data_IF_550950759384
#
_entry.id   IF_550950759384
#
_cell.length_a   1.000
_cell.length_b   1.000
_cell.length_c   1.000
_cell.angle_alpha   90.00
_cell.angle_beta   90.00
_cell.angle_gamma   90.00
#
_symmetry.space_group_name_H-M   'P 1'
#
loop_
_entity.id
_entity.type
_entity.pdbx_description
1 polymer ?
#
# COMPACT_ATOMS: atom_id res chain seq x y z
N UNK A 1 6.88 16.78 -15.58
CA UNK A 1 6.13 16.03 -15.88
C UNK A 1 4.50 15.71 -14.71
N UNK A 2 3.56 15.12 -15.10
CA UNK A 2 2.26 15.59 -14.25
C UNK A 2 2.98 14.38 -12.89
N UNK A 3 1.99 15.01 -12.12
CA UNK A 3 2.62 14.27 -10.44
C UNK A 3 1.70 13.43 -10.35
N UNK A 4 2.57 12.38 -10.35
CA UNK A 4 2.12 10.96 -10.18
C UNK A 4 0.44 10.81 -9.04
N UNK A 5 -0.29 10.48 -9.27
CA UNK A 5 -1.81 10.55 -8.75
C UNK A 5 -2.21 9.31 -8.62
N UNK A 6 -1.48 8.34 -8.97
CA UNK A 6 -1.64 6.90 -8.17
C UNK A 6 -0.40 6.19 -8.16
N UNK A 7 0.06 5.03 -7.25
CA UNK A 7 0.88 3.54 -7.85
C UNK A 7 -0.03 2.39 -6.46
N UNK A 8 0.81 1.57 -7.49
CA UNK A 8 0.29 0.18 -6.58
C UNK A 8 1.77 -0.31 -5.82
N UNK A 9 1.14 -0.88 -4.70
CA UNK A 9 2.24 -1.00 -3.48
C UNK A 9 1.74 -2.26 -2.52
N UNK A 10 2.54 -3.09 -1.67
CA UNK A 10 1.64 -4.10 -0.95
C UNK A 10 0.74 -3.31 -0.11
N UNK A 11 0.14 -4.22 0.81
CA UNK A 11 -1.23 -3.51 1.66
C UNK A 11 -0.41 -3.93 2.70
N UNK A 12 0.40 -4.83 3.14
CA UNK A 12 1.21 -5.70 4.85
C UNK A 12 2.24 -6.50 4.40
N UNK A 13 2.94 -6.34 5.93
CA UNK A 13 3.97 -7.52 5.35
C UNK A 13 3.30 -8.49 5.46
N UNK A 14 3.23 -9.85 4.91
CA UNK A 14 2.79 -11.26 4.85
C UNK A 14 3.33 -12.12 4.14
N UNK A 15 3.18 -13.41 4.40
CA UNK A 15 4.30 -14.41 3.62
C UNK A 15 2.97 -15.59 3.18
N UNK A 16 3.34 -16.47 2.27
CA UNK A 16 2.69 -17.82 1.69
C UNK A 16 4.12 -18.80 1.23
N UNK A 17 3.86 -19.66 1.49
CA UNK A 17 4.70 -20.99 1.25
C UNK A 17 4.23 -21.84 0.66
N UNK A 18 5.13 -22.72 -0.08
CA UNK A 18 4.47 -23.74 -1.62
C UNK A 18 6.03 -24.87 -1.55
N UNK A 19 5.78 -26.02 -2.02
CA UNK A 19 6.56 -27.18 -2.53
C UNK A 19 6.67 -27.62 -3.40
N UNK A 20 8.21 -27.55 -3.98
CA UNK A 20 8.24 -28.02 -5.04
C UNK A 20 9.65 -29.15 -5.70
N UNK A 21 9.36 -30.65 -5.92
CA UNK A 21 10.42 -31.55 -5.67
C UNK A 21 11.04 -31.45 -4.64
N UNK A 22 10.26 -31.78 -3.44
CA UNK A 22 10.44 -31.44 -1.62
C UNK A 22 11.31 -30.72 -0.99
N UNK A 23 11.73 -29.41 -1.99
CA UNK A 23 12.08 -27.96 -1.54
C UNK A 23 10.90 -27.17 -1.02
N UNK A 24 11.01 -26.36 0.16
CA UNK A 24 9.83 -25.52 0.63
C UNK A 24 10.80 -24.37 -0.08
N UNK A 25 9.71 -23.72 -0.51
CA UNK A 25 9.53 -22.12 -0.69
C UNK A 25 8.76 -21.21 0.28
N UNK A 26 9.28 -20.03 0.33
CA UNK A 26 8.19 -19.07 1.33
C UNK A 26 8.53 -17.95 0.85
N UNK A 27 7.51 -17.12 -0.20
CA UNK A 27 7.38 -16.26 -0.26
C UNK A 27 6.97 -15.05 0.94
N UNK A 28 7.98 -13.65 1.03
CA UNK A 28 7.35 -12.52 1.92
C UNK A 28 6.96 -11.67 1.23
N UNK A 29 6.41 -11.02 1.40
CA UNK A 29 5.89 -9.82 0.91
C UNK A 29 6.10 -8.57 1.91
N UNK A 30 6.55 -7.28 1.49
CA UNK A 30 6.73 -6.39 2.77
C UNK A 30 6.28 -4.34 2.02
N UNK A 31 5.34 -4.17 2.02
CA UNK A 31 5.71 -2.78 1.84
C UNK A 31 6.94 -1.68 2.24
N UNK A 32 7.35 -1.14 1.68
CA UNK A 32 8.63 -0.57 1.88
C UNK A 32 9.17 0.54 1.01
N UNK A 33 8.94 1.99 2.07
CA UNK A 33 9.07 3.68 1.10
C UNK A 33 10.61 3.83 1.14
N UNK A 34 11.36 3.09 1.87
CA UNK A 34 13.09 3.62 1.77
C UNK A 34 13.79 2.38 1.81
N UNK A 35 15.02 2.43 1.04
CA UNK A 35 15.97 1.31 0.32
C UNK A 35 16.36 0.45 1.97
N UNK A 36 16.71 1.39 2.99
CA UNK A 36 16.91 1.10 4.83
C UNK A 36 15.75 -0.06 5.01
N UNK A 37 14.31 0.52 4.99
CA UNK A 37 13.54 -0.48 5.29
C UNK A 37 13.65 -1.78 4.42
N UNK A 38 13.48 -1.60 3.31
CA UNK A 38 13.65 -2.89 2.55
C UNK A 38 14.81 -3.86 3.02
N UNK A 39 15.89 -2.94 3.10
CA UNK A 39 17.52 -3.69 3.66
C UNK A 39 17.28 -4.17 5.12
N UNK A 40 16.26 -3.55 5.62
CA UNK A 40 16.17 -3.90 7.29
C UNK A 40 15.18 -5.46 7.41
N UNK A 41 14.25 -5.11 6.73
CA UNK A 41 13.38 -6.44 6.49
C UNK A 41 13.75 -7.72 5.83
N UNK A 42 14.80 -7.46 4.87
CA UNK A 42 15.60 -8.49 4.02
C UNK A 42 16.39 -9.08 5.55
N UNK A 43 17.43 -8.18 6.17
CA UNK A 43 18.47 -8.55 7.41
C UNK A 43 17.50 -9.33 8.71
N UNK A 44 16.27 -9.09 8.57
CA UNK A 44 14.91 -9.75 9.42
C UNK A 44 14.73 -11.37 9.12
N UNK A 45 14.27 -11.25 7.62
CA UNK A 45 14.10 -12.54 7.49
C UNK A 45 15.54 -13.61 7.59
N UNK A 46 16.34 -12.94 7.01
CA UNK A 46 18.00 -13.88 7.24
C UNK A 46 18.14 -14.42 8.58
N UNK A 47 17.92 -12.85 9.39
CA UNK A 47 18.50 -14.14 10.66
C UNK A 47 17.17 -14.87 11.49
N UNK A 48 15.80 -14.54 11.25
CA UNK A 48 14.86 -15.55 11.37
C UNK A 48 14.80 -16.87 10.58
N UNK A 49 15.78 -17.07 9.39
CA UNK A 49 15.60 -17.90 8.93
C UNK A 49 17.02 -18.58 8.55
N UNK A 50 18.09 -18.46 9.86
CA UNK A 50 19.21 -19.03 9.04
C UNK A 50 19.89 -20.47 9.14
N UNK A 51 18.98 -21.21 8.75
CA UNK A 51 19.42 -22.42 8.07
C UNK A 51 18.56 -22.57 6.93
N UNK A 52 17.82 -21.82 5.85
CA UNK A 52 17.41 -21.76 4.69
C UNK A 52 18.93 -21.82 4.16
N UNK A 53 18.52 -22.47 2.77
CA UNK A 53 19.77 -22.62 1.71
C UNK A 53 19.80 -21.40 0.97
N UNK A 54 18.93 -20.94 0.44
CA UNK A 54 19.02 -19.37 0.11
C UNK A 54 17.41 -18.32 0.28
N UNK A 55 18.47 -17.06 0.80
CA UNK A 55 17.42 -16.05 0.84
C UNK A 55 17.39 -14.89 -0.77
N UNK A 56 16.73 -15.31 -1.43
CA UNK A 56 17.21 -14.58 -2.82
C UNK A 56 15.81 -13.34 -2.62
N UNK A 57 15.98 -11.95 -3.33
CA UNK A 57 15.20 -10.66 -2.71
C UNK A 57 15.54 -10.05 -4.25
N UNK A 58 14.49 -9.23 -4.22
CA UNK A 58 13.99 -7.80 -4.94
C UNK A 58 13.34 -6.71 -4.55
N UNK A 59 13.19 -5.20 -4.65
CA UNK A 59 12.48 -4.07 -3.92
C UNK A 59 12.53 -3.46 -4.97
N UNK A 60 11.16 -2.77 -5.16
CA UNK A 60 11.92 -1.50 -6.15
C UNK A 60 11.16 -0.01 -5.05
N UNK A 61 12.06 0.72 -5.22
CA UNK A 61 12.23 2.06 -4.41
C UNK A 61 12.62 3.22 -5.28
N UNK A 62 12.14 3.72 -5.86
CA UNK A 62 12.95 4.74 -6.78
C UNK A 62 13.49 3.66 -7.80
N UNK A 63 14.99 3.53 -7.69
CA UNK A 63 15.70 2.42 -8.73
C UNK A 63 15.44 0.53 -8.31
N UNK A 64 15.47 0.02 -9.13
CA UNK A 64 14.90 -1.55 -8.75
C UNK A 64 16.31 -1.95 -8.95
N UNK A 65 16.13 -3.02 -7.79
CA UNK A 65 17.08 -3.80 -7.25
C UNK A 65 17.05 -5.79 -6.68
N UNK A 66 17.61 -6.37 -7.44
CA UNK A 66 17.68 -7.26 -6.74
C UNK A 66 17.71 -8.63 -7.67
N UNK A 67 17.24 -10.17 -7.42
CA UNK A 67 17.10 -10.97 -8.82
C UNK A 67 16.38 -11.06 -9.78
N UNK A 68 16.55 -10.96 -11.11
CA UNK A 68 15.95 -11.34 -12.29
C UNK A 68 14.62 -11.59 -12.07
N UNK A 69 14.44 -13.40 -11.79
CA UNK A 69 13.34 -13.62 -11.41
C UNK A 69 11.74 -13.31 -10.74
N UNK A 70 12.65 -12.12 -9.52
CA UNK A 70 11.43 -11.82 -8.49
C UNK A 70 11.57 -10.44 -8.76
N UNK A 71 12.25 -9.67 -9.55
CA UNK A 71 12.43 -8.36 -9.56
C UNK A 71 11.14 -8.03 -10.93
N UNK A 72 11.11 -8.85 -12.15
CA UNK A 72 10.07 -9.04 -13.75
C UNK A 72 8.82 -9.34 -13.27
N UNK A 73 9.09 -10.10 -11.82
CA UNK A 73 7.01 -10.43 -11.30
C UNK A 73 6.61 -9.47 -10.97
N UNK A 74 7.37 -8.69 -9.76
CA UNK A 74 6.75 -7.35 -9.09
C UNK A 74 6.72 -6.34 -10.59
N UNK A 75 7.42 -6.25 -11.36
CA UNK A 75 7.30 -4.81 -12.56
C UNK A 75 6.02 -5.51 -13.20
N UNK A 76 5.93 -6.79 -13.57
CA UNK A 76 4.48 -7.31 -14.31
C UNK A 76 3.25 -7.13 -13.61
N UNK A 77 3.28 -6.83 -12.00
CA UNK A 77 2.44 -6.81 -11.01
C UNK A 77 2.02 -4.80 -11.18
N UNK A 78 3.04 -4.33 -11.57
CA UNK A 78 3.26 -2.65 -11.71
C UNK A 78 3.34 -2.39 -10.31
N UNK A 79 3.72 -3.16 -9.58
CA UNK A 79 4.24 -2.44 -7.88
C UNK A 79 5.03 -2.11 -7.40
N UNK A 80 5.00 -0.83 -6.82
CA UNK A 80 6.43 -0.24 -6.59
C UNK A 80 6.40 0.20 -4.91
N UNK A 81 7.56 0.57 -4.10
CA UNK A 81 7.78 1.09 -2.66
C UNK A 81 7.70 -0.32 -1.98
N UNK A 82 7.98 -1.62 -2.21
CA UNK A 82 7.99 -2.72 -1.24
C UNK A 82 8.90 -3.94 -2.15
N UNK A 83 9.17 -4.79 -1.06
CA UNK A 83 10.24 -4.99 -0.99
C UNK A 83 9.55 -7.14 -1.02
N UNK A 84 10.00 -7.81 -2.10
CA UNK A 84 9.77 -9.11 -1.87
C UNK A 84 10.80 -10.16 -1.69
N UNK A 85 11.18 -11.17 -0.35
CA UNK A 85 11.92 -12.03 -0.49
C UNK A 85 11.45 -13.82 -0.36
N UNK A 86 12.35 -14.46 -1.26
CA UNK A 86 12.10 -15.76 -1.34
C UNK A 86 13.39 -16.57 -0.59
N UNK A 87 12.53 -17.61 0.45
CA UNK A 87 13.41 -18.04 1.44
C UNK A 87 13.15 -19.66 0.45
N UNK A 88 14.35 -20.00 0.46
CA UNK A 88 14.12 -21.63 0.19
C UNK A 88 15.09 -22.45 0.85
N UNK A 89 14.17 -23.82 1.22
CA UNK A 89 15.31 -25.25 1.99
C UNK A 89 15.00 -25.94 0.93
N UNK A 90 16.51 -26.44 0.55
CA UNK A 90 16.76 -27.58 0.08
C UNK A 90 16.05 -29.18 0.04
N UNK A 91 15.18 -29.55 -0.52
CA UNK A 91 14.99 -31.18 -0.32
C UNK A 91 15.28 -32.46 -1.03
N UNK A 92 16.72 -32.16 -1.69
CA UNK A 92 17.54 -32.97 -1.55
C UNK A 92 17.51 -33.49 -3.31
N UNK A 93 16.13 -32.64 -4.02
CA UNK A 93 15.74 -33.33 -5.35
C UNK A 93 16.65 -31.90 -5.96
N UNK A 94 17.31 -31.87 -7.09
CA UNK A 94 17.64 -30.87 -8.11
C UNK A 94 16.36 -30.37 -9.03
N UNK A 95 16.31 -28.83 -9.03
CA UNK A 95 15.53 -28.35 -9.79
C UNK A 95 15.81 -27.79 -11.37
N UNK A 96 17.60 -27.68 -11.14
CA UNK A 96 18.09 -27.50 -12.12
C UNK A 96 17.62 -25.84 -12.58
N UNK A 97 18.63 -25.19 -13.67
CA UNK A 97 18.41 -24.00 -13.67
C UNK A 97 17.19 -23.10 -13.77
N UNK A 98 16.58 -23.66 -14.66
CA UNK A 98 15.53 -23.35 -15.17
C UNK A 98 13.89 -24.00 -14.15
N UNK A 99 14.18 -24.74 -13.49
CA UNK A 99 13.41 -25.04 -12.50
C UNK A 99 13.77 -23.91 -11.30
N UNK A 100 14.66 -23.33 -11.21
CA UNK A 100 14.55 -22.49 -9.85
C UNK A 100 14.49 -20.70 -10.34
N UNK A 101 14.52 -20.69 -11.35
CA UNK A 101 13.87 -19.31 -12.05
C UNK A 101 12.12 -19.21 -11.73
N UNK A 102 11.94 -20.40 -12.66
CA UNK A 102 10.33 -20.60 -12.19
C UNK A 102 10.11 -21.05 -10.98
N UNK A 103 10.55 -21.17 -10.08
CA UNK A 103 10.25 -21.37 -8.54
C UNK A 103 10.42 -19.93 -7.49
N UNK A 104 11.52 -19.16 -8.00
CA UNK A 104 11.78 -17.96 -7.81
C UNK A 104 11.00 -16.92 -8.26
N UNK A 105 10.06 -16.93 -9.35
CA UNK A 105 9.30 -16.28 -9.81
C UNK A 105 8.05 -16.58 -9.01
N UNK A 106 7.66 -18.32 -8.85
CA UNK A 106 6.35 -18.63 -8.15
C UNK A 106 6.32 -18.05 -7.04
N UNK A 107 7.37 -17.77 -5.95
CA UNK A 107 7.36 -17.37 -4.72
C UNK A 107 7.53 -15.76 -4.93
N UNK A 108 7.74 -14.98 -5.85
CA UNK A 108 7.49 -13.57 -5.66
C UNK A 108 5.86 -13.22 -6.01
N UNK A 109 5.10 -14.50 -7.05
CA UNK A 109 3.76 -14.00 -6.75
C UNK A 109 2.92 -14.55 -5.67
N UNK A 110 3.36 -15.46 -5.18
CA UNK A 110 2.76 -16.03 -3.88
C UNK A 110 3.13 -14.97 -2.68
N UNK A 111 4.38 -13.99 -2.40
CA UNK A 111 4.16 -13.40 -1.68
C UNK A 111 3.48 -11.82 -1.70
N UNK A 112 3.53 -11.91 -3.34
CA UNK A 112 2.86 -10.49 -3.88
C UNK A 112 0.87 -10.52 -3.38
N UNK A 113 0.73 -11.86 -3.66
CA UNK A 113 -0.63 -12.18 -3.67
C UNK A 113 -1.10 -12.13 -1.60
N UNK A 114 0.03 -13.30 -0.66
CA UNK A 114 -0.23 -12.79 0.64
C UNK A 114 -0.63 -11.75 1.17
N UNK A 115 0.49 -10.97 0.53
CA UNK A 115 0.67 -9.42 1.38
C UNK A 115 -0.62 -8.52 0.80
N UNK A 116 -1.33 -8.68 -0.62
CA UNK A 116 -1.92 -8.35 -1.03
C UNK A 116 -1.68 -7.08 -1.99
N UNK A 117 -1.99 -6.60 -2.88
CA UNK A 117 -2.05 -5.75 -3.52
C UNK A 117 -2.33 -4.52 -3.55
N UNK A 118 -2.37 -3.18 -3.51
CA UNK A 118 -3.42 -1.83 -3.37
C UNK A 118 -3.16 -0.69 -3.93
N UNK A 119 -3.71 -0.16 -4.59
CA UNK A 119 -3.48 1.31 -4.98
C UNK A 119 -3.96 2.30 -4.43
N UNK A 120 -2.63 3.10 -4.06
CA UNK A 120 -2.29 4.25 -3.00
C UNK A 120 -2.67 5.23 -3.93
N UNK A 121 -3.38 6.26 -3.69
CA UNK A 121 -4.50 7.75 -4.32
C UNK A 121 -3.78 8.87 -3.38
N UNK A 122 -3.29 9.43 -4.37
CA UNK A 122 -3.13 11.44 -3.73
C UNK A 122 -4.52 11.81 -3.36
N UNK A 123 -4.07 12.01 -2.04
CA UNK A 123 -5.68 12.51 -1.16
C UNK A 123 -5.22 13.87 -0.41
N UNK A 124 -6.23 14.43 -0.48
CA UNK A 124 -6.39 15.97 0.30
C UNK A 124 -6.73 15.45 1.69
N UNK A 125 -6.27 15.87 2.80
CA UNK A 125 -6.74 16.50 4.01
C UNK A 125 -7.26 17.10 3.92
N UNK A 126 -8.62 17.45 4.56
CA UNK A 126 -9.46 19.13 4.93
C UNK A 126 -9.79 18.92 6.08
N UNK A 127 -9.55 20.09 6.68
CA UNK A 127 -10.60 20.26 8.08
C UNK A 127 -11.86 20.98 7.64
N UNK A 128 -12.70 20.62 8.23
CA UNK A 128 -14.07 21.49 7.68
C UNK A 128 -15.10 21.72 9.21
N UNK A 129 -15.25 22.99 9.63
CA UNK A 129 -15.54 23.48 10.53
C UNK A 129 -17.22 23.93 10.26
N UNK A 130 -18.21 23.87 10.90
CA UNK A 130 -19.03 24.31 11.32
C UNK A 130 -19.81 24.16 12.72
N UNK A 131 -21.34 25.25 12.52
CA UNK A 131 -21.80 24.99 13.85
C UNK A 131 -22.84 23.63 14.12
N UNK A 132 -23.45 23.64 15.06
CA UNK A 132 -23.64 22.34 15.66
C UNK A 132 -25.56 21.94 14.23
N UNK A 133 -25.62 23.57 14.38
CA UNK A 133 -26.91 23.15 13.20
C UNK A 133 -26.70 22.79 11.93
N UNK A 134 -25.64 23.30 11.58
CA UNK A 134 -25.44 23.03 10.28
C UNK A 134 -24.59 21.63 9.98
N UNK A 135 -24.18 21.06 11.51
CA UNK A 135 -23.52 19.49 11.12
C UNK A 135 -24.23 18.47 10.77
N UNK A 136 -25.59 18.61 11.30
CA UNK A 136 -26.39 17.41 11.24
C UNK A 136 -27.02 17.32 9.45
N UNK A 137 -26.80 18.50 8.52
CA UNK A 137 -26.75 18.78 7.27
C UNK A 137 -25.33 18.12 6.80
N UNK A 138 -24.65 18.53 6.97
CA UNK A 138 -23.32 18.05 6.80
C UNK A 138 -22.87 16.62 6.80
N UNK A 139 -23.14 16.39 7.96
CA UNK A 139 -23.23 14.79 8.37
C UNK A 139 -23.70 13.64 7.17
N UNK A 140 -25.04 14.32 7.32
CA UNK A 140 -25.68 13.48 6.39
C UNK A 140 -25.35 13.69 4.55
N UNK A 141 -24.77 14.30 4.51
CA UNK A 141 -24.41 14.27 3.07
C UNK A 141 -22.98 13.56 2.90
N UNK A 142 -22.10 13.65 4.10
CA UNK A 142 -21.02 12.94 3.82
C UNK A 142 -21.29 11.60 3.82
N UNK A 143 -22.56 10.73 4.20
CA UNK A 143 -22.56 9.39 4.66
C UNK A 143 -22.72 8.67 3.12
N UNK A 144 -22.70 9.63 2.06
CA UNK A 144 -23.10 9.60 0.62
C UNK A 144 -21.47 9.86 -0.14
N UNK A 145 -21.18 10.80 0.13
CA UNK A 145 -20.01 11.42 -0.08
C UNK A 145 -18.69 10.19 -0.79
N UNK A 146 -18.03 10.48 -1.51
CA UNK A 146 -16.71 9.59 -1.61
C UNK A 146 -15.73 10.49 -0.80
N UNK A 147 -15.53 10.18 0.48
CA UNK A 147 -15.17 10.84 1.80
C UNK A 147 -14.74 9.60 2.99
N UNK A 148 -13.04 10.10 3.39
CA UNK A 148 -13.05 9.01 4.72
C UNK A 148 -13.28 10.12 5.53
N UNK A 149 -14.04 10.44 6.61
CA UNK A 149 -14.09 10.76 7.64
C UNK A 149 -12.91 10.04 8.88
N UNK A 150 -11.58 10.57 8.78
CA UNK A 150 -10.86 10.51 9.87
C UNK A 150 -10.68 10.54 11.37
N UNK A 151 -11.41 11.90 11.25
CA UNK A 151 -11.54 11.85 13.24
C UNK A 151 -12.87 13.27 12.84
N UNK A 152 -13.67 13.18 14.11
CA UNK A 152 -14.85 14.43 14.08
C UNK A 152 -14.59 15.11 15.36
N UNK A 153 -14.48 15.95 16.20
CA UNK A 153 -14.20 17.01 17.58
C UNK A 153 -15.58 17.61 17.49
N UNK A 154 -16.07 17.43 18.91
CA UNK A 154 -16.95 18.22 19.46
C UNK A 154 -16.98 19.18 20.34
N UNK A 155 -16.22 20.78 20.08
CA UNK A 155 -16.14 21.43 20.89
C UNK A 155 -17.37 22.20 20.97
N UNK A 156 -16.80 23.42 20.93
CA UNK A 156 -17.49 24.72 20.38
C UNK A 156 -18.62 24.89 19.05
N UNK A 157 -17.71 24.38 18.46
CA UNK A 157 -17.88 23.99 17.24
C UNK A 157 -17.65 22.63 17.02
N UNK A 158 -18.09 21.74 15.85
CA UNK A 158 -18.02 20.69 14.97
C UNK A 158 -16.66 20.79 14.19
N UNK A 159 -15.55 20.18 14.20
CA UNK A 159 -14.51 20.32 13.47
C UNK A 159 -14.38 18.51 13.13
N UNK A 160 -14.82 18.51 11.98
CA UNK A 160 -14.21 17.18 10.83
C UNK A 160 -13.20 16.94 10.23
N UNK A 161 -12.38 16.07 9.96
CA UNK A 161 -11.05 15.60 9.39
C UNK A 161 -11.66 14.40 8.37
N UNK A 162 -11.63 15.16 7.15
CA UNK A 162 -11.67 14.34 5.61
C UNK A 162 -10.79 13.81 4.92
N UNK A 163 -11.01 12.83 4.58
CA UNK A 163 -10.08 12.67 3.40
C UNK A 163 -10.60 12.83 2.26
N UNK A 164 -10.41 13.02 1.12
CA UNK A 164 -10.94 12.86 -0.53
C UNK A 164 -9.24 12.58 -1.12
N UNK A 165 -9.88 12.56 -2.38
CA UNK A 165 -8.95 12.17 -3.55
C UNK A 165 -8.63 13.40 -3.65
N UNK A 166 -7.43 13.64 -4.72
CA UNK A 166 -7.28 15.12 -4.94
C UNK A 166 -8.19 15.57 -6.22
N UNK A 167 -8.33 14.87 -7.10
CA UNK A 167 -9.11 14.38 -8.06
C UNK A 167 -10.55 14.98 -8.01
N UNK A 168 -11.31 14.75 -7.11
CA UNK A 168 -12.56 14.94 -6.44
C UNK A 168 -12.72 15.88 -5.15
N UNK A 169 -11.42 16.47 -4.76
CA UNK A 169 -11.66 17.74 -3.45
C UNK A 169 -12.05 18.96 -4.02
N UNK A 170 -12.01 19.51 -5.49
CA UNK A 170 -12.65 20.63 -5.62
C UNK A 170 -14.26 20.51 -5.84
N UNK A 171 -14.75 19.55 -6.67
CA UNK A 171 -16.13 19.00 -6.22
C UNK A 171 -16.58 19.10 -5.14
N UNK A 172 -16.02 18.09 -4.12
CA UNK A 172 -16.45 18.13 -3.03
C UNK A 172 -16.59 19.53 -1.82
N UNK A 173 -15.51 20.35 -2.52
CA UNK A 173 -15.47 21.85 -1.40
C UNK A 173 -16.68 22.68 -1.76
N UNK A 174 -17.07 23.01 -3.45
CA UNK A 174 -18.37 22.97 -3.60
C UNK A 174 -19.81 22.29 -3.32
N UNK A 175 -19.82 21.07 -3.02
CA UNK A 175 -21.06 20.23 -2.74
C UNK A 175 -21.17 20.99 -0.95
N UNK A 176 -19.80 20.91 -0.76
CA UNK A 176 -19.85 21.49 1.27
C UNK A 176 -20.31 22.73 1.00
N UNK A 177 -19.84 23.62 0.37
CA UNK A 177 -20.18 24.58 0.07
C UNK A 177 -21.99 25.04 0.44
N UNK A 178 -22.14 24.51 -0.61
CA UNK A 178 -23.47 24.48 -1.35
C UNK A 178 -24.61 24.07 0.05
N UNK A 179 -24.30 22.51 0.46
CA UNK A 179 -24.77 22.06 1.89
C UNK A 179 -24.79 22.73 2.96
N UNK A 180 -23.92 23.84 3.23
CA UNK A 180 -23.76 24.57 4.34
C UNK A 180 -24.24 25.79 4.09
N UNK A 181 -24.73 26.11 3.25
CA UNK A 181 -24.65 27.97 2.89
C UNK A 181 -23.56 28.50 2.41
N UNK A 182 -22.77 28.28 2.38
CA UNK A 182 -21.59 29.09 2.72
C UNK A 182 -21.07 28.62 4.26
N UNK A 183 -21.31 28.17 5.02
CA UNK A 183 -21.20 28.63 6.58
C UNK A 183 -19.87 27.75 7.10
N UNK A 184 -19.67 26.23 6.18
CA UNK A 184 -18.52 25.85 6.79
C UNK A 184 -16.94 26.54 6.43
N UNK A 185 -16.26 26.38 7.32
CA UNK A 185 -14.98 26.98 7.26
C UNK A 185 -13.94 25.70 6.80
N UNK A 186 -13.38 25.99 5.50
CA UNK A 186 -12.80 24.70 5.22
C UNK A 186 -11.02 24.99 4.96
N UNK A 187 -10.14 24.08 5.86
CA UNK A 187 -8.47 24.47 5.46
C UNK A 187 -7.77 22.87 5.18
N UNK A 188 -7.25 23.15 4.11
CA UNK A 188 -6.41 21.77 3.50
C UNK A 188 -5.31 22.22 4.38
N UNK A 189 -5.07 20.53 5.02
CA UNK A 189 -4.21 19.91 6.18
C UNK A 189 -3.19 18.89 5.52
N UNK A 190 -2.58 19.47 3.66
CA UNK A 190 -1.88 18.97 3.47
C UNK A 190 -2.33 17.48 2.15
N UNK A 191 -1.47 16.77 1.82
CA UNK A 191 -1.37 15.76 1.30
C UNK A 191 -1.01 14.76 1.29
N UNK A 192 -2.20 13.12 1.31
CA UNK A 192 -0.93 12.02 1.45
C UNK A 192 -1.49 11.47 0.11
N UNK A 193 -0.76 10.37 0.74
CA UNK A 193 -1.20 8.86 -0.56
C UNK A 193 -1.98 8.00 0.33
N UNK A 194 -3.09 7.47 -0.19
CA UNK A 194 -4.12 6.45 1.25
C UNK A 194 -4.44 5.76 0.16
N UNK A 195 -4.60 4.19 0.67
CA UNK A 195 -5.03 3.20 0.60
C UNK A 195 -6.76 2.69 0.38
N UNK A 196 -7.37 3.54 -0.57
CA UNK A 196 -9.07 3.53 -0.97
C UNK A 196 -9.42 1.96 -0.86
N UNK A 197 -10.33 2.00 -0.45
CA UNK A 197 -11.24 1.02 -0.62
C UNK A 197 -12.13 0.67 -1.93
N UNK A 198 -11.76 -0.86 -2.35
CA UNK A 198 -12.31 -1.01 -3.96
C UNK A 198 -13.40 -0.95 -3.79
#
# INVERSE_FOLDING_TARGET
MPAQLSYKTLREENSAEFIINKSRFIGYGCPCETEEEALAFLARIRQKLKEATNNCYAYIIGLNYGIMPIIEVMKARGVVNCAVVVTRYFGGILLGAGGLVRAYAQGSKTALDAAGVVVMEKSARQLIEVDYSTWQRLEYFLRSAPVIIEHTEFGASVVSTLMVRVRDDEILLADITRVTDGKAETLEDGTVFYPWPD
#
